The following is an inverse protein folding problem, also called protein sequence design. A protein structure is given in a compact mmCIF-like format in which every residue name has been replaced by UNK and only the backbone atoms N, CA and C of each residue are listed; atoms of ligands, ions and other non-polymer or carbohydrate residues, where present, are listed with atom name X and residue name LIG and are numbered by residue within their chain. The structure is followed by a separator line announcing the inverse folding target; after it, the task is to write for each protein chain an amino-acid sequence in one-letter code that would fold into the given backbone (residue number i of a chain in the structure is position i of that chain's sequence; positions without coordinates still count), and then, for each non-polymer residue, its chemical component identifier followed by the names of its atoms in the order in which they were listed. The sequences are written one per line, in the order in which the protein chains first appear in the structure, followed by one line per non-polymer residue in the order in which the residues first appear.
data_IF_797191200584
#
_entry.id   IF_797191200584
#
_cell.length_a   1.000
_cell.length_b   1.000
_cell.length_c   1.000
_cell.angle_alpha   90.00
_cell.angle_beta   90.00
_cell.angle_gamma   90.00
#
_symmetry.space_group_name_H-M   'P 1'
#
loop_
_entity.id
_entity.type
_entity.pdbx_description
1 polymer ?
#
# COMPACT_ATOMS: atom_id res chain seq x y z
N UNK A 1 22.31 6.63 9.81
CA UNK A 1 21.57 5.75 10.25
C UNK A 1 21.82 4.23 10.03
N UNK A 2 21.87 3.76 11.44
CA UNK A 2 22.66 2.82 12.06
C UNK A 2 21.77 1.21 11.62
N UNK A 3 22.63 0.51 10.97
CA UNK A 3 22.09 -0.78 10.58
C UNK A 3 22.93 -1.82 11.68
N UNK A 4 21.77 -2.81 12.22
CA UNK A 4 22.92 -3.90 12.72
C UNK A 4 22.59 -5.38 12.36
N UNK A 5 23.59 -5.90 12.59
CA UNK A 5 23.27 -7.53 12.93
C UNK A 5 22.69 -8.33 14.10
N UNK A 6 21.80 -8.85 13.93
CA UNK A 6 21.08 -9.95 15.08
C UNK A 6 21.84 -11.25 15.02
N UNK A 7 22.89 -11.52 15.73
CA UNK A 7 23.57 -12.46 16.29
C UNK A 7 23.12 -13.60 17.03
N UNK A 8 22.39 -14.51 17.07
CA UNK A 8 22.61 -15.86 17.89
C UNK A 8 23.71 -16.64 18.25
N UNK A 9 24.37 -16.68 19.34
CA UNK A 9 25.34 -17.08 20.20
C UNK A 9 25.53 -18.90 20.23
N UNK A 10 24.52 -19.29 20.21
CA UNK A 10 23.90 -20.83 20.20
C UNK A 10 24.12 -21.06 18.74
N UNK A 11 23.14 -20.73 18.43
CA UNK A 11 23.27 -21.17 16.77
C UNK A 11 24.32 -20.65 16.03
N UNK A 12 25.04 -20.26 16.18
CA UNK A 12 26.25 -19.42 14.96
C UNK A 12 25.51 -18.37 13.76
N UNK A 13 24.86 -18.03 13.97
CA UNK A 13 23.66 -17.69 12.93
C UNK A 13 23.45 -16.23 13.65
N UNK A 14 23.38 -15.36 12.17
CA UNK A 14 22.83 -13.97 12.08
C UNK A 14 21.79 -13.43 11.01
N UNK A 15 20.95 -12.49 11.38
CA UNK A 15 20.32 -11.89 10.52
C UNK A 15 20.63 -10.42 10.29
N UNK A 16 20.40 -9.68 9.10
CA UNK A 16 20.53 -8.48 9.01
C UNK A 16 19.29 -8.00 9.21
N UNK A 17 19.91 -6.59 10.25
CA UNK A 17 18.52 -5.68 10.64
C UNK A 17 18.59 -4.32 10.18
N UNK A 18 17.92 -4.21 8.93
CA UNK A 18 17.91 -2.53 8.09
C UNK A 18 17.13 -1.86 8.46
N UNK A 19 16.83 -0.62 8.24
CA UNK A 19 16.57 0.19 8.80
C UNK A 19 14.93 0.04 9.32
N UNK A 20 14.65 1.18 10.49
CA UNK A 20 13.18 1.18 10.92
C UNK A 20 12.59 2.20 9.56
N UNK A 21 11.47 1.66 9.42
CA UNK A 21 10.93 2.46 8.11
C UNK A 21 9.39 3.06 8.97
N UNK A 22 9.65 4.53 9.47
CA UNK A 22 8.45 5.21 10.51
C UNK A 22 7.27 4.76 10.09
N UNK A 23 7.04 5.36 8.95
CA UNK A 23 5.59 5.29 8.05
C UNK A 23 4.89 4.07 8.29
N UNK A 24 5.51 2.84 8.18
CA UNK A 24 5.32 1.83 7.79
C UNK A 24 5.52 0.84 8.65
N UNK A 25 6.01 1.35 9.52
CA UNK A 25 6.13 0.77 10.73
C UNK A 25 6.32 -1.03 11.16
N UNK A 26 8.05 -0.83 10.26
CA UNK A 26 8.38 -1.93 10.15
C UNK A 26 10.16 -2.04 10.08
N UNK A 27 10.64 -2.48 10.56
CA UNK A 27 12.02 -2.89 9.79
C UNK A 27 12.75 -3.21 8.29
N UNK A 28 12.92 -2.72 7.43
CA UNK A 28 13.68 -3.01 6.65
C UNK A 28 14.01 -4.54 6.60
N UNK A 29 14.40 -5.92 5.83
CA UNK A 29 14.87 -7.13 6.31
C UNK A 29 15.85 -7.23 5.16
N UNK A 30 16.48 -8.34 4.68
CA UNK A 30 17.78 -8.73 4.36
C UNK A 30 17.53 -8.06 2.78
N UNK A 31 18.77 -7.91 2.62
CA UNK A 31 19.51 -7.61 1.53
C UNK A 31 19.61 -8.80 0.23
N UNK A 32 18.35 -8.68 -1.01
CA UNK A 32 19.13 -9.49 -2.44
C UNK A 32 19.86 -9.04 -2.64
N UNK A 33 20.85 -9.83 -3.16
CA UNK A 33 22.29 -9.52 -3.81
C UNK A 33 21.12 -9.60 -5.60
N UNK A 34 20.23 -10.64 -5.82
CA UNK A 34 20.06 -10.80 -7.21
C UNK A 34 18.91 -9.76 -7.69
N UNK A 35 18.06 -9.22 -6.78
CA UNK A 35 17.22 -7.82 -6.94
C UNK A 35 17.61 -6.62 -6.71
N UNK A 36 18.80 -6.54 -6.06
CA UNK A 36 19.81 -5.47 -5.84
C UNK A 36 18.63 -4.33 -4.67
N UNK A 37 18.07 -5.26 -4.09
CA UNK A 37 17.16 -4.25 -2.73
C UNK A 37 17.01 -5.20 -1.68
N UNK A 38 16.37 -4.50 -0.95
CA UNK A 38 15.93 -4.86 0.64
C UNK A 38 15.01 -5.26 0.77
N UNK A 39 14.13 -6.43 1.35
CA UNK A 39 12.98 -6.86 1.45
C UNK A 39 12.51 -5.51 2.26
N UNK A 40 10.65 -5.13 1.68
CA UNK A 40 10.34 -3.72 2.46
C UNK A 40 9.31 -4.77 3.52
N UNK A 41 9.95 -5.43 4.50
CA UNK A 41 8.94 -6.58 5.24
C UNK A 41 9.58 -6.67 6.43
N UNK A 42 9.90 -7.03 7.57
CA UNK A 42 10.56 -7.32 8.75
C UNK A 42 10.21 -9.14 8.56
N UNK A 43 9.52 -9.74 7.94
CA UNK A 43 9.15 -11.00 8.18
C UNK A 43 10.48 -12.39 8.61
N UNK A 44 11.45 -11.90 7.44
CA UNK A 44 12.55 -13.20 7.99
C UNK A 44 13.29 -12.80 9.31
N UNK A 45 13.34 -11.16 9.77
CA UNK A 45 13.71 -11.27 11.49
C UNK A 45 12.29 -11.70 12.25
N UNK A 46 11.15 -11.46 12.06
CA UNK A 46 10.50 -12.02 13.37
C UNK A 46 10.95 -14.02 12.96
N UNK A 47 11.00 -14.31 11.63
CA UNK A 47 11.41 -15.88 12.26
C UNK A 47 12.81 -16.21 12.29
N UNK A 48 13.83 -15.14 12.29
CA UNK A 48 14.56 -15.31 13.17
C UNK A 48 14.56 -15.26 14.69
N UNK A 49 13.66 -14.82 15.32
CA UNK A 49 13.77 -14.57 16.40
C UNK A 49 12.40 -15.57 17.22
N UNK A 50 12.03 -15.85 16.39
CA UNK A 50 11.07 -17.26 16.49
C UNK A 50 11.79 -18.32 16.46
N UNK A 51 12.44 -18.70 15.29
CA UNK A 51 13.72 -19.90 15.24
C UNK A 51 14.48 -19.76 16.62
N UNK A 52 14.99 -18.65 17.38
CA UNK A 52 16.22 -17.91 18.48
C UNK A 52 15.08 -18.14 19.73
N UNK A 53 14.24 -18.54 19.76
CA UNK A 53 13.34 -18.43 21.19
C UNK A 53 14.17 -18.75 22.39
N UNK A 54 14.63 -18.14 23.31
CA UNK A 54 15.31 -18.41 24.28
C UNK A 54 16.82 -18.84 24.22
N UNK A 55 17.38 -18.57 23.10
CA UNK A 55 18.88 -18.09 22.69
C UNK A 55 19.39 -16.81 22.88
N UNK A 56 20.23 -16.66 23.46
CA UNK A 56 20.84 -15.24 23.79
C UNK A 56 21.33 -14.52 22.50
N UNK A 57 20.33 -13.35 21.58
CA UNK A 57 20.87 -13.00 20.89
C UNK A 57 21.09 -11.18 20.91
N UNK A 58 22.44 -11.06 20.41
CA UNK A 58 23.19 -10.06 20.61
C UNK A 58 22.82 -8.93 19.02
N UNK A 59 22.36 -7.37 19.60
CA UNK A 59 21.82 -6.56 18.74
C UNK A 59 24.12 -5.82 18.20
N UNK A 60 24.70 -6.11 17.12
CA UNK A 60 25.50 -5.73 17.02
C UNK A 60 25.47 -4.56 16.10
N UNK A 61 25.89 -3.32 16.48
CA UNK A 61 25.74 -2.16 15.50
C UNK A 61 27.12 -2.90 14.19
N UNK A 62 26.67 -1.74 12.96
CA UNK A 62 27.54 -1.57 12.05
C UNK A 62 28.74 -1.33 11.97
N UNK A 63 29.88 -1.24 11.46
CA UNK A 63 31.09 -0.44 11.53
C UNK A 63 31.75 -0.94 13.11
N UNK A 64 31.71 -2.26 13.62
CA UNK A 64 32.42 -2.67 14.74
C UNK A 64 33.37 -4.01 14.08
N UNK A 65 34.31 -4.11 15.04
CA UNK A 65 35.11 -5.28 14.48
C UNK A 65 34.44 -6.37 14.76
N UNK A 66 33.74 -6.41 15.56
CA UNK A 66 32.81 -7.94 15.99
C UNK A 66 31.58 -8.43 14.98
N UNK A 67 31.02 -7.06 14.70
CA UNK A 67 30.28 -7.09 12.87
C UNK A 67 30.92 -7.32 12.18
N UNK A 68 32.09 -7.04 11.82
CA UNK A 68 33.09 -7.88 10.57
C UNK A 68 33.93 -8.92 10.85
N UNK A 69 33.53 -9.95 11.75
CA UNK A 69 34.16 -10.66 11.97
C UNK A 69 32.77 -12.09 12.03
N UNK A 70 31.73 -11.55 12.97
CA UNK A 70 30.58 -12.75 12.38
C UNK A 70 30.04 -12.74 11.45
N UNK A 71 30.16 -11.66 10.03
CA UNK A 71 29.97 -11.76 8.69
C UNK A 71 30.40 -12.94 8.07
N UNK A 72 32.09 -12.82 8.64
CA UNK A 72 33.20 -13.91 7.77
C UNK A 72 32.72 -15.12 8.67
N UNK A 73 32.41 -15.31 10.13
CA UNK A 73 32.55 -16.65 10.41
C UNK A 73 31.43 -17.25 11.11
N UNK A 74 30.46 -16.40 10.96
CA UNK A 74 28.95 -17.17 11.21
C UNK A 74 28.08 -17.38 9.83
N UNK A 75 27.15 -18.09 10.26
CA UNK A 75 25.95 -18.58 9.12
C UNK A 75 25.01 -17.13 8.80
N UNK A 76 24.67 -17.18 7.71
CA UNK A 76 23.53 -16.02 7.46
C UNK A 76 21.72 -16.91 7.61
N UNK A 77 21.14 -16.27 8.16
CA UNK A 77 20.21 -17.30 8.70
C UNK A 77 19.11 -17.18 7.40
N UNK A 78 18.88 -18.49 6.68
CA UNK A 78 18.17 -18.68 5.50
C UNK A 78 18.80 -18.04 4.25
N UNK A 79 20.23 -17.79 3.94
CA UNK A 79 21.18 -17.21 2.85
C UNK A 79 20.47 -17.88 1.43
N UNK A 80 20.03 -19.15 1.58
CA UNK A 80 19.56 -19.59 0.26
C UNK A 80 17.92 -19.18 -0.11
N UNK A 81 17.49 -19.08 0.75
CA UNK A 81 16.14 -18.80 0.64
C UNK A 81 15.79 -17.09 0.31
N UNK A 82 17.05 -16.18 0.97
CA UNK A 82 16.19 -14.74 0.73
C UNK A 82 15.93 -14.51 -0.55
N UNK A 83 16.54 -14.53 -1.61
CA UNK A 83 15.99 -14.51 -2.84
C UNK A 83 14.78 -14.90 -3.37
N UNK A 84 14.52 -15.31 -3.10
CA UNK A 84 12.62 -16.35 -3.12
C UNK A 84 12.20 -15.38 -2.51
N UNK A 85 12.47 -15.37 -0.63
CA UNK A 85 11.53 -14.05 -0.17
C UNK A 85 11.57 -12.66 -0.60
N UNK A 86 12.11 -12.02 -0.99
CA UNK A 86 12.16 -10.82 -2.07
C UNK A 86 11.51 -10.71 -3.37
N UNK A 87 11.64 -12.08 -4.05
CA UNK A 87 10.51 -12.16 -5.09
C UNK A 87 9.14 -12.69 -4.89
N UNK A 88 8.79 -13.09 -3.86
CA UNK A 88 7.24 -13.18 -2.99
C UNK A 88 6.75 -11.61 -2.65
N UNK A 89 7.84 -10.94 -1.90
CA UNK A 89 7.85 -9.62 -1.03
C UNK A 89 7.40 -8.55 -2.95
N UNK A 90 8.12 -8.64 -3.63
CA UNK A 90 8.17 -7.93 -5.29
C UNK A 90 6.39 -8.26 -5.62
N UNK A 91 6.36 -9.33 -6.21
CA UNK A 91 5.17 -10.05 -6.49
C UNK A 91 3.97 -9.98 -5.42
N UNK A 92 4.07 -9.71 -4.15
CA UNK A 92 2.82 -9.19 -3.46
C UNK A 92 2.85 -7.76 -3.44
N UNK A 93 3.57 -7.04 -3.79
CA UNK A 93 3.94 -5.54 -3.92
C UNK A 93 3.15 -5.22 -5.21
N UNK A 94 3.76 -5.90 -6.72
CA UNK A 94 2.96 -5.73 -7.87
C UNK A 94 1.54 -6.38 -7.46
N UNK A 95 0.89 -7.32 -7.12
CA UNK A 95 -0.27 -7.51 -6.95
C UNK A 95 -0.80 -6.55 -6.34
N UNK A 96 -0.72 -6.25 -5.24
CA UNK A 96 -0.84 -5.09 -4.53
C UNK A 96 -1.56 -3.37 -4.79
N UNK A 97 -0.38 -3.32 -6.07
CA UNK A 97 -0.56 -1.51 -6.82
C UNK A 97 -1.38 -2.49 -7.98
N UNK A 98 -1.30 -3.30 -8.74
CA UNK A 98 -2.71 -3.63 -9.50
C UNK A 98 -3.90 -3.71 -8.98
N UNK A 99 -4.17 -4.35 -7.69
CA UNK A 99 -5.83 -3.92 -6.79
C UNK A 99 -5.93 -2.47 -6.91
N UNK A 100 -5.14 -2.21 -6.46
CA UNK A 100 -5.32 -0.49 -6.36
C UNK A 100 -5.90 -0.07 -7.33
N UNK A 101 -4.69 -0.17 -8.63
CA UNK A 101 -5.47 0.50 -9.86
C UNK A 101 -6.86 -0.08 -10.45
N UNK A 102 -7.26 -1.33 -10.28
CA UNK A 102 -8.73 -2.35 -10.01
C UNK A 102 -9.23 -1.22 -9.13
N UNK A 103 -9.47 -1.03 -8.13
CA UNK A 103 -10.18 -0.27 -7.41
C UNK A 103 -10.52 0.90 -7.56
N UNK A 104 -9.68 1.86 -8.30
CA UNK A 104 -9.59 2.99 -8.91
C UNK A 104 -10.43 3.15 -10.21
N UNK A 105 -10.08 2.30 -11.10
CA UNK A 105 -10.82 2.33 -12.46
C UNK A 105 -12.52 1.41 -11.77
N UNK A 106 -12.60 0.70 -10.78
CA UNK A 106 -14.33 0.43 -10.29
C UNK A 106 -14.82 1.59 -9.85
N UNK A 107 -13.96 2.45 -9.16
CA UNK A 107 -14.24 4.07 -8.51
C UNK A 107 -14.55 4.84 -9.71
N UNK A 108 -13.99 5.28 -10.62
CA UNK A 108 -14.33 5.68 -11.63
C UNK A 108 -15.31 5.13 -12.61
N UNK A 109 -15.90 4.12 -12.64
CA UNK A 109 -17.02 3.62 -13.20
C UNK A 109 -17.80 3.55 -12.47
N UNK A 110 -17.92 3.39 -10.93
CA UNK A 110 -19.12 4.28 -10.58
C UNK A 110 -19.61 4.84 -10.19
N UNK A 111 -18.32 6.37 -10.06
CA UNK A 111 -18.72 7.84 -10.50
C UNK A 111 -19.50 7.96 -11.76
N UNK A 112 -19.38 7.68 -13.13
CA UNK A 112 -19.93 7.77 -14.36
C UNK A 112 -20.89 7.55 -14.38
N UNK A 113 -21.20 5.84 -13.58
CA UNK A 113 -22.94 5.33 -13.46
C UNK A 113 -23.72 6.27 -12.86
N UNK A 114 -23.25 6.87 -11.77
CA UNK A 114 -24.39 8.36 -10.76
C UNK A 114 -23.99 9.11 -12.17
N UNK A 115 -23.40 9.81 -12.61
CA UNK A 115 -23.61 10.77 -13.77
C UNK A 115 -24.53 10.52 -14.41
N UNK A 116 -24.24 9.25 -15.06
CA UNK A 116 -25.35 8.67 -15.98
C UNK A 116 -27.02 8.84 -15.32
N UNK A 117 -27.05 8.11 -14.06
CA UNK A 117 -28.40 8.06 -13.37
C UNK A 117 -29.13 9.60 -13.44
N UNK A 118 -27.99 10.36 -12.63
CA UNK A 118 -28.12 11.63 -12.60
C UNK A 118 -29.18 12.64 -13.72
N UNK A 119 -28.02 12.69 -14.73
CA UNK A 119 -29.08 12.42 -16.28
C UNK A 119 -30.24 12.20 -16.64
N UNK A 120 -30.50 11.00 -16.23
CA UNK A 120 -31.41 10.45 -16.43
C UNK A 120 -32.77 11.15 -16.11
N UNK A 121 -32.34 10.91 -14.48
CA UNK A 121 -33.45 11.44 -13.67
C UNK A 121 -33.89 12.46 -13.20
N UNK A 122 -32.97 13.40 -13.95
CA UNK A 122 -33.24 15.15 -14.21
C UNK A 122 -33.59 15.38 -15.50
N UNK A 123 -33.69 14.20 -16.68
CA UNK A 123 -34.59 14.00 -17.86
C UNK A 123 -35.83 14.09 -17.54
N UNK A 124 -35.84 12.62 -16.81
CA UNK A 124 -37.86 12.21 -16.14
C UNK A 124 -38.08 13.54 -15.56
N UNK A 125 -37.43 13.97 -14.47
CA UNK A 125 -38.25 15.23 -13.42
C UNK A 125 -38.74 16.90 -14.74
N UNK A 126 -37.90 16.71 -15.52
CA UNK A 126 -38.13 17.52 -16.99
C UNK A 126 -39.16 17.87 -17.58
N UNK A 127 -39.66 16.27 -17.58
CA UNK A 127 -41.03 15.72 -18.52
C UNK A 127 -41.82 15.24 -17.88
N UNK A 128 -42.55 15.45 -16.38
CA UNK A 128 -43.77 15.53 -15.56
C UNK A 128 -44.68 16.38 -15.96
N UNK A 129 -45.55 16.19 -16.26
CA UNK A 129 -46.97 17.46 -16.42
C UNK A 129 -47.30 17.50 -14.90
N UNK A 130 -47.63 19.15 -14.67
CA UNK A 130 -47.63 19.73 -13.56
C UNK A 130 -48.90 19.90 -13.78
N UNK A 131 -49.93 20.24 -12.53
CA UNK A 131 -51.34 20.78 -12.62
C UNK A 131 -51.66 21.90 -11.94
N UNK A 132 -50.45 22.27 -10.85
CA UNK A 132 -50.45 23.76 -10.14
C UNK A 132 -49.61 24.17 -10.39
N UNK A 133 -49.50 25.53 -10.18
CA UNK A 133 -47.82 26.01 -9.84
C UNK A 133 -47.06 25.64 -9.21
N UNK A 134 -47.28 25.55 -7.82
CA UNK A 134 -46.88 24.95 -6.66
C UNK A 134 -45.88 23.79 -6.98
N UNK A 135 -46.75 22.43 -7.74
CA UNK A 135 -46.11 21.65 -8.24
C UNK A 135 -44.95 22.06 -9.48
N UNK A 136 -45.32 22.80 -9.88
CA UNK A 136 -44.55 23.32 -10.98
C UNK A 136 -42.68 23.89 -10.38
N UNK A 137 -43.07 24.40 -9.22
CA UNK A 137 -41.97 25.19 -8.65
C UNK A 137 -41.00 24.01 -7.65
N UNK A 138 -41.34 23.28 -7.56
CA UNK A 138 -41.52 22.10 -6.67
C UNK A 138 -40.20 21.20 -7.25
N UNK A 139 -40.47 20.93 -8.63
CA UNK A 139 -40.16 20.31 -9.53
C UNK A 139 -38.91 20.68 -10.48
N UNK A 140 -38.86 22.31 -10.58
CA UNK A 140 -37.94 22.57 -11.19
C UNK A 140 -36.94 22.73 -9.61
N UNK A 141 -37.30 23.05 -8.78
CA UNK A 141 -36.48 22.82 -7.87
C UNK A 141 -35.45 21.87 -7.44
N UNK A 142 -36.18 20.74 -7.80
CA UNK A 142 -35.81 19.30 -8.08
C UNK A 142 -34.71 19.04 -9.19
N UNK A 143 -35.08 19.88 -10.16
CA UNK A 143 -34.00 19.53 -11.27
C UNK A 143 -33.24 20.31 -11.16
N UNK A 144 -33.11 21.40 -10.70
CA UNK A 144 -31.94 22.50 -10.49
C UNK A 144 -30.84 21.83 -8.93
N UNK A 145 -31.79 21.14 -8.38
CA UNK A 145 -30.56 20.61 -7.08
C UNK A 145 -29.74 19.32 -7.78
N UNK A 146 -30.65 18.82 -8.97
CA UNK A 146 -30.01 17.43 -9.81
C UNK A 146 -28.52 17.76 -10.49
N UNK A 147 -28.80 19.20 -11.15
CA UNK A 147 -28.29 19.55 -12.41
C UNK A 147 -26.86 20.08 -11.44
N UNK A 148 -27.11 20.37 -10.01
CA UNK A 148 -26.13 21.14 -9.36
C UNK A 148 -25.00 20.07 -8.60
N UNK A 149 -25.95 19.10 -8.30
CA UNK A 149 -25.30 17.64 -7.94
C UNK A 149 -23.94 16.94 -8.94
N UNK A 150 -25.12 17.21 -10.53
CA UNK A 150 -24.04 16.31 -11.60
C UNK A 150 -22.78 17.39 -11.58
N UNK A 151 -22.73 18.70 -11.68
CA UNK A 151 -21.67 19.95 -11.91
C UNK A 151 -20.93 19.48 -10.98
N UNK A 152 -21.38 19.17 -9.89
CA UNK A 152 -20.65 19.05 -8.46
C UNK A 152 -19.46 17.78 -8.45
N UNK A 153 -19.84 16.75 -8.83
CA UNK A 153 -19.90 15.67 -9.42
C UNK A 153 -18.51 15.19 -10.37
N UNK A 154 -18.87 16.20 -11.41
CA UNK A 154 -18.32 16.23 -12.68
C UNK A 154 -16.97 17.34 -12.10
N UNK A 155 -16.84 18.13 -11.34
CA UNK A 155 -15.59 18.97 -10.52
C UNK A 155 -14.62 18.19 -9.99
N UNK A 156 -15.83 17.09 -9.02
CA UNK A 156 -14.90 16.40 -8.80
C UNK A 156 -14.40 15.06 -9.00
N UNK A 157 -14.82 14.21 -10.31
CA UNK A 157 -13.90 14.09 -10.90
C UNK A 157 -13.22 14.26 -12.18
N UNK A 158 -13.07 15.42 -12.39
CA UNK A 158 -11.84 15.87 -12.59
C UNK A 158 -10.44 16.66 -12.21
N UNK A 159 -11.14 17.27 -10.70
CA UNK A 159 -10.09 16.98 -9.59
C UNK A 159 -9.14 15.76 -9.04
N UNK A 160 -9.82 14.44 -9.03
CA UNK A 160 -9.71 13.51 -8.79
C UNK A 160 -8.54 13.14 -10.03
N UNK A 161 -9.07 13.33 -11.18
CA UNK A 161 -8.17 12.67 -12.77
C UNK A 161 -7.05 13.50 -12.16
N UNK A 162 -7.12 14.77 -11.87
CA UNK A 162 -5.61 15.67 -11.75
C UNK A 162 -5.19 15.12 -10.67
N UNK A 163 -4.87 14.53 -9.53
CA UNK A 163 -4.43 14.53 -8.69
C UNK A 163 -3.86 13.12 -8.59
N UNK A 164 -4.41 11.69 -9.41
CA UNK A 164 -3.61 10.83 -9.79
C UNK A 164 -3.46 10.45 -11.38
N UNK A 165 -2.81 11.86 -11.95
CA UNK A 165 -2.67 11.72 -13.26
C UNK A 165 -1.04 11.39 -13.25
N UNK A 166 -0.31 12.13 -12.06
CA UNK A 166 1.47 11.97 -11.87
C UNK A 166 1.51 11.01 -11.50
#
# INVERSE_FOLDING_TARGET
MREYLLYCTYCDEYSSLGHYVEKEGHFEGEYSLLHNQRMQSDELLCRFLLCHLGHHIKAIPNRTDEFSDIIKSAKRYKDNEVDRYVEEAVLRNKAKEKDKEMDRELGKLQLNVLCKMFEEEASIVSKLPTETKAEAQFLLGKEEGLKRALSLLKELMEKTNTFYKS
#
